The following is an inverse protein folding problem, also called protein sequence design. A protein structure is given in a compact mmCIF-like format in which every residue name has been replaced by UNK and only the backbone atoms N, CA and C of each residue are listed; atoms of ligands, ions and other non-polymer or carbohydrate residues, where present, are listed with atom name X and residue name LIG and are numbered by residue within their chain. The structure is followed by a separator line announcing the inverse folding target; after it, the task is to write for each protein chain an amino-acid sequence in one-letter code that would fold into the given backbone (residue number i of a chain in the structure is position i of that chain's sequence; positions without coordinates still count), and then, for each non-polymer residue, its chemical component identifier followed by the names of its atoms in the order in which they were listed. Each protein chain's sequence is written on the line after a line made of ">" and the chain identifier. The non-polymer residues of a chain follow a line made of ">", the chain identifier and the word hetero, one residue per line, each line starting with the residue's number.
data_IF_314303483524
#
_entry.id   IF_314303483524
#
_cell.length_a   1.000
_cell.length_b   1.000
_cell.length_c   1.000
_cell.angle_alpha   90.00
_cell.angle_beta   90.00
_cell.angle_gamma   90.00
#
_symmetry.space_group_name_H-M   'P 1'
#
loop_
_entity.id
_entity.type
_entity.pdbx_description
1 polymer ?
#
# COMPACT_ATOMS: atom_id res chain seq x y z
N UNK A 1 3.97 11.67 -24.61
CA UNK A 1 4.44 10.54 -23.25
C UNK A 1 4.58 10.50 -22.45
N UNK A 2 5.68 10.97 -22.28
CA UNK A 2 6.71 10.95 -20.94
C UNK A 2 5.77 11.62 -19.72
N UNK A 3 5.18 12.86 -19.97
CA UNK A 3 4.41 13.00 -19.07
C UNK A 3 3.05 12.83 -18.78
N UNK A 4 2.27 11.82 -19.55
CA UNK A 4 1.62 10.70 -19.18
C UNK A 4 2.05 9.97 -18.52
N UNK A 5 3.36 9.06 -18.46
CA UNK A 5 3.72 8.23 -17.69
C UNK A 5 3.58 8.86 -15.96
N UNK A 6 4.15 10.09 -15.68
CA UNK A 6 4.32 10.38 -14.40
C UNK A 6 2.92 11.03 -14.02
N UNK A 7 1.78 11.34 -14.46
CA UNK A 7 0.98 11.59 -14.10
C UNK A 7 -0.03 10.17 -13.82
N UNK A 8 -0.03 8.86 -14.68
CA UNK A 8 -0.14 7.54 -14.66
C UNK A 8 0.07 7.19 -13.11
N UNK A 9 1.55 7.29 -12.85
CA UNK A 9 2.08 6.95 -12.03
C UNK A 9 1.72 7.47 -10.65
N UNK A 10 1.36 8.44 -10.54
CA UNK A 10 0.43 9.35 -9.26
C UNK A 10 -0.78 9.02 -8.77
N UNK A 11 -1.13 8.82 -10.39
CA UNK A 11 -2.74 8.34 -9.85
C UNK A 11 -2.75 7.55 -9.68
N UNK A 12 -2.30 6.13 -10.10
CA UNK A 12 -2.00 4.97 -9.66
C UNK A 12 -1.83 4.60 -8.32
N UNK A 13 -0.47 5.18 -7.63
CA UNK A 13 0.07 5.31 -6.26
C UNK A 13 -1.62 6.28 -5.27
N UNK A 14 -2.01 7.08 -5.80
CA UNK A 14 -3.08 7.66 -4.88
C UNK A 14 -4.18 6.39 -5.13
N UNK A 15 -4.52 5.81 -6.06
CA UNK A 15 -5.23 4.35 -5.55
C UNK A 15 -4.98 3.37 -4.64
N UNK A 16 -3.70 3.14 -4.14
CA UNK A 16 -3.45 2.04 -3.72
C UNK A 16 -3.15 2.52 -2.17
N UNK A 17 -2.68 4.04 -1.98
CA UNK A 17 -3.17 4.74 -0.86
C UNK A 17 -4.71 4.66 -0.29
N UNK A 18 -5.26 4.99 -0.32
CA UNK A 18 -7.22 5.27 -0.42
C UNK A 18 -6.85 3.96 -0.48
N UNK A 19 -7.22 2.44 -0.71
CA UNK A 19 -7.25 0.96 -0.50
C UNK A 19 -6.43 0.92 0.47
N UNK A 20 -5.41 1.26 1.20
CA UNK A 20 -4.69 1.04 2.04
C UNK A 20 -5.04 1.58 3.33
N UNK A 21 -5.94 3.22 3.00
CA UNK A 21 -6.69 3.62 4.10
C UNK A 21 -8.16 2.88 4.28
N UNK A 22 -8.61 2.37 3.44
CA UNK A 22 -9.94 1.60 3.50
C UNK A 22 -9.95 0.47 4.21
N UNK A 23 -8.68 -0.04 3.95
CA UNK A 23 -8.65 -1.30 4.42
C UNK A 23 -8.43 -1.45 6.24
N UNK A 24 -7.89 -0.16 6.73
CA UNK A 24 -7.51 0.34 7.78
C UNK A 24 -8.57 0.82 8.47
N UNK A 25 -9.72 1.81 8.12
CA UNK A 25 -11.11 2.14 8.22
C UNK A 25 -12.11 1.53 8.62
N UNK A 26 -12.10 0.31 7.64
CA UNK A 26 -13.62 -0.04 7.01
C UNK A 26 -12.58 -1.65 7.57
N UNK A 27 -11.78 -2.31 7.17
CA UNK A 27 -11.68 -4.07 6.76
C UNK A 27 -11.37 -4.45 8.40
N UNK A 28 -10.28 -3.35 8.60
CA UNK A 28 -9.33 -3.63 10.19
C UNK A 28 -10.52 -3.35 11.20
N UNK A 29 -11.29 -2.05 11.21
CA UNK A 29 -12.67 -2.26 11.99
C UNK A 29 -13.53 -2.64 12.35
N UNK A 30 -13.93 -3.27 11.08
CA UNK A 30 -14.96 -4.26 11.18
C UNK A 30 -14.29 -5.65 12.03
N UNK A 31 -12.88 -6.22 11.65
CA UNK A 31 -12.47 -6.97 11.99
C UNK A 31 -12.47 -7.13 13.85
N UNK A 32 -12.15 -6.40 14.06
CA UNK A 32 -11.89 -5.47 15.53
C UNK A 32 -12.69 -5.60 16.40
N UNK A 33 -14.08 -5.81 15.48
CA UNK A 33 -15.40 -5.23 16.25
C UNK A 33 -15.51 -6.49 17.13
N UNK A 34 -15.67 -7.95 16.81
CA UNK A 34 -15.69 -9.07 17.26
C UNK A 34 -15.02 -10.23 16.95
N UNK A 35 -13.77 -10.17 17.53
CA UNK A 35 -13.04 -11.29 17.68
C UNK A 35 -13.30 -12.49 18.49
N UNK A 36 -13.32 -14.06 18.34
CA UNK A 36 -12.75 -14.35 17.01
C UNK A 36 -14.30 -14.07 15.73
N UNK A 37 -15.20 -14.19 16.05
CA UNK A 37 -16.54 -14.31 15.16
C UNK A 37 -16.11 -13.70 13.90
N UNK A 38 -16.10 -12.65 14.07
CA UNK A 38 -15.60 -11.62 12.62
C UNK A 38 -14.40 -12.04 11.87
N UNK A 39 -13.34 -12.45 12.42
CA UNK A 39 -12.04 -13.39 11.98
C UNK A 39 -12.96 -14.67 10.66
N UNK A 40 -13.31 -15.25 11.16
CA UNK A 40 -14.67 -16.68 10.93
C UNK A 40 -15.23 -15.75 10.12
N UNK A 41 -16.15 -14.42 10.36
CA UNK A 41 -16.95 -13.95 8.81
C UNK A 41 -16.43 -13.85 7.63
N UNK A 42 -14.65 -13.22 8.09
CA UNK A 42 -14.16 -12.81 7.04
C UNK A 42 -13.46 -13.73 6.05
N UNK A 43 -13.04 -14.88 6.87
CA UNK A 43 -12.43 -15.91 6.19
C UNK A 43 -13.85 -16.40 5.07
N UNK A 44 -14.83 -16.51 5.48
CA UNK A 44 -15.75 -16.89 4.51
C UNK A 44 -16.16 -15.94 3.47
N UNK A 45 -16.06 -14.48 3.75
CA UNK A 45 -16.10 -13.56 3.05
C UNK A 45 -15.53 -13.28 1.97
N UNK A 46 -14.32 -13.75 2.55
CA UNK A 46 -12.83 -13.41 1.03
C UNK A 46 -12.57 -15.31 0.70
N UNK A 47 -13.01 -15.71 0.77
CA UNK A 47 -12.66 -17.07 0.52
C UNK A 47 -13.13 -17.37 -0.87
N UNK A 48 -12.91 -16.49 -1.83
CA UNK A 48 -12.67 -16.19 -3.39
C UNK A 48 -11.66 -15.17 -3.83
N UNK A 49 -12.27 -13.87 -3.21
CA UNK A 49 -11.38 -13.09 -3.82
C UNK A 49 -11.39 -11.98 -2.41
N UNK A 50 -10.14 -11.22 -2.08
CA UNK A 50 -9.46 -10.43 -1.09
C UNK A 50 -8.88 -9.49 -1.79
N UNK A 51 -8.95 -8.47 -0.50
CA UNK A 51 -8.00 -7.26 -0.60
C UNK A 51 -6.74 -7.38 -1.22
N UNK A 52 -5.76 -9.09 -0.88
CA UNK A 52 -4.55 -8.57 -1.75
C UNK A 52 -4.40 -9.00 -3.43
N UNK A 53 -5.96 -9.57 -3.87
CA UNK A 53 -6.02 -9.63 -5.38
C UNK A 53 -6.13 -8.32 -5.95
N UNK A 54 -6.09 -7.21 -5.64
CA UNK A 54 -6.15 -6.11 -5.94
C UNK A 54 -4.44 -5.63 -5.60
N UNK A 55 -4.09 -5.31 -4.70
CA UNK A 55 -2.49 -5.17 -4.54
C UNK A 55 -1.70 -5.78 -5.49
N UNK A 56 -1.69 -7.39 -5.28
CA UNK A 56 -0.97 -8.10 -6.56
C UNK A 56 -1.18 -7.76 -7.70
N UNK A 57 -1.90 -7.14 -8.46
CA UNK A 57 -2.09 -6.01 -9.72
C UNK A 57 -1.62 -4.64 -9.50
N UNK A 58 -1.59 -4.00 -8.47
CA UNK A 58 -2.05 -2.38 -8.16
C UNK A 58 -0.08 -2.59 -8.20
N UNK A 59 0.04 -2.74 -6.84
CA UNK A 59 1.29 -2.63 -6.20
C UNK A 59 2.79 -2.76 -7.18
N UNK A 60 2.68 -3.79 -8.07
CA UNK A 60 3.73 -4.16 -9.24
C UNK A 60 3.61 -3.02 -10.28
N UNK A 61 2.43 -2.58 -10.54
CA UNK A 61 1.81 -1.94 -11.64
C UNK A 61 2.85 0.10 -11.10
N UNK A 62 2.35 0.32 -10.02
CA UNK A 62 2.73 1.43 -9.35
C UNK A 62 4.37 1.70 -9.49
N UNK A 63 4.82 0.47 -8.97
CA UNK A 63 6.39 0.38 -8.82
C UNK A 63 7.16 1.05 -9.96
N UNK A 64 6.37 -0.27 -11.30
CA UNK A 64 7.04 -0.01 -12.71
C UNK A 64 6.47 1.34 -13.05
N UNK A 65 5.61 1.79 -12.72
CA UNK A 65 5.46 3.04 -13.17
C UNK A 65 6.06 4.55 -12.74
N UNK A 66 6.83 4.20 -11.54
CA UNK A 66 7.37 5.21 -10.57
C UNK A 66 8.80 5.18 -11.12
N UNK A 67 9.48 3.61 -11.41
CA UNK A 67 10.58 3.22 -11.46
C UNK A 67 10.90 4.38 -13.22
N UNK A 68 9.59 3.76 -14.03
CA UNK A 68 9.52 4.15 -15.26
C UNK A 68 9.98 5.88 -15.33
N UNK A 69 8.92 6.67 -14.08
CA UNK A 69 9.29 7.65 -14.07
C UNK A 69 10.70 8.27 -14.06
N UNK A 70 11.16 7.78 -12.94
CA UNK A 70 12.57 7.82 -12.22
C UNK A 70 13.65 7.90 -13.70
N UNK A 71 13.40 6.92 -14.08
CA UNK A 71 14.06 6.92 -15.38
C UNK A 71 14.04 7.67 -16.61
N UNK A 72 13.19 8.36 -16.77
CA UNK A 72 12.31 8.97 -17.93
C UNK A 72 12.74 10.57 -17.53
N UNK A 73 12.79 10.90 -16.58
CA UNK A 73 13.02 12.09 -15.67
C UNK A 73 14.67 12.29 -15.19
N UNK A 74 15.45 11.30 -15.14
CA UNK A 74 16.73 11.33 -14.27
C UNK A 74 17.38 12.25 -14.49
N UNK A 75 17.80 12.46 -15.76
CA UNK A 75 18.71 14.02 -16.86
C UNK A 75 17.78 15.57 -16.20
N UNK A 76 16.79 15.69 -15.92
CA UNK A 76 16.00 16.50 -16.25
C UNK A 76 16.28 17.48 -14.74
N UNK A 77 16.37 17.13 -13.49
CA UNK A 77 16.93 18.08 -12.47
C UNK A 77 17.46 17.53 -11.14
N UNK A 78 18.36 17.92 -10.25
CA UNK A 78 18.41 17.14 -9.27
C UNK A 78 17.41 16.69 -7.95
N UNK A 79 16.47 18.42 -7.82
CA UNK A 79 15.54 18.08 -7.49
C UNK A 79 14.17 17.25 -7.73
N UNK A 80 14.31 16.98 -9.18
CA UNK A 80 13.21 16.24 -10.04
C UNK A 80 13.57 14.95 -9.46
N UNK A 81 14.59 14.28 -10.01
CA UNK A 81 15.39 13.69 -9.48
C UNK A 81 15.14 12.69 -7.76
N UNK A 82 15.04 13.81 -7.05
CA UNK A 82 15.52 13.10 -6.03
C UNK A 82 13.83 12.64 -5.05
N UNK A 83 12.94 13.54 -5.40
CA UNK A 83 11.38 13.26 -5.80
C UNK A 83 11.11 11.79 -5.83
N UNK A 84 11.01 12.26 -7.11
CA UNK A 84 10.82 10.49 -8.06
C UNK A 84 11.42 8.96 -7.15
N UNK A 85 12.78 9.66 -6.71
CA UNK A 85 13.70 8.43 -5.71
C UNK A 85 13.13 8.11 -4.14
N UNK A 86 12.46 8.75 -3.76
CA UNK A 86 11.69 9.25 -2.85
C UNK A 86 10.48 8.33 -2.90
N UNK A 87 9.54 8.74 -3.68
CA UNK A 87 8.57 8.02 -4.35
C UNK A 87 8.92 6.97 -4.58
N UNK A 88 9.52 6.20 -5.32
CA UNK A 88 9.99 4.83 -5.84
C UNK A 88 9.88 4.40 -4.34
N UNK A 89 11.03 4.64 -3.54
CA UNK A 89 11.40 4.13 -2.47
C UNK A 89 10.57 4.02 -1.71
N UNK A 90 9.32 5.12 -1.27
CA UNK A 90 8.17 4.91 -0.19
C UNK A 90 7.23 3.73 -0.64
N UNK A 91 7.49 3.72 -1.64
CA UNK A 91 6.26 2.63 -2.59
C UNK A 91 6.38 1.19 -2.86
N UNK A 92 8.10 1.17 -2.78
CA UNK A 92 8.95 -0.17 -2.49
C UNK A 92 9.03 -0.71 -1.38
N UNK A 93 9.13 0.28 -0.13
CA UNK A 93 8.89 -0.06 0.98
C UNK A 93 7.88 -0.98 1.62
N UNK A 94 6.73 0.45 0.98
CA UNK A 94 4.84 -0.26 1.21
C UNK A 94 5.47 -1.73 1.03
N UNK A 95 5.44 -1.74 -0.06
CA UNK A 95 5.34 -3.61 -0.52
C UNK A 95 6.52 -4.41 0.22
N UNK A 96 7.32 -4.04 0.98
CA UNK A 96 8.59 -4.94 1.81
C UNK A 96 7.63 -4.80 2.80
N UNK A 97 7.09 -3.85 3.42
CA UNK A 97 6.39 -4.11 4.63
C UNK A 97 5.39 -5.02 4.30
N UNK A 98 4.69 -5.16 3.32
CA UNK A 98 3.53 -5.89 2.85
C UNK A 98 3.68 -7.86 3.43
N UNK A 99 4.69 -7.75 2.53
CA UNK A 99 5.61 -9.24 2.41
C UNK A 99 5.59 -9.56 3.63
N UNK A 100 6.97 -8.71 4.45
CA UNK A 100 7.09 -9.01 5.87
C UNK A 100 6.88 -8.87 6.86
N UNK A 101 5.86 -7.83 7.08
CA UNK A 101 4.72 -7.90 8.09
C UNK A 101 3.30 -8.32 8.26
N UNK A 102 2.68 -8.10 6.89
CA UNK A 102 1.04 -8.25 6.98
C UNK A 102 0.66 -9.66 6.43
N UNK A 103 1.32 -10.50 5.58
CA UNK A 103 1.54 -11.44 4.94
C UNK A 103 1.56 -12.74 5.62
N UNK A 104 2.81 -12.60 6.88
CA UNK A 104 2.60 -13.21 7.86
C UNK A 104 1.52 -13.48 9.20
N UNK A 105 0.95 -12.03 9.28
CA UNK A 105 -0.46 -12.00 10.19
C UNK A 105 -1.91 -12.43 9.60
N UNK A 106 -1.78 -12.07 8.53
CA UNK A 106 -2.76 -12.43 7.47
C UNK A 106 -3.09 -14.10 7.06
N UNK A 107 -1.49 -14.60 7.40
CA UNK A 107 -1.53 -16.27 7.62
C UNK A 107 -2.43 -16.73 8.27
N UNK A 108 -1.75 -16.12 9.31
CA UNK A 108 -2.22 -16.66 11.34
C UNK A 108 -3.76 -16.44 11.34
N UNK A 109 -3.75 -14.93 10.62
CA UNK A 109 -5.67 -14.59 10.79
C UNK A 109 -6.68 -15.42 9.86
N UNK A 110 -6.12 -15.90 8.93
CA UNK A 110 -7.29 -15.89 7.81
C UNK A 110 -7.09 -17.57 6.89
N UNK A 111 -5.53 -18.00 7.11
CA UNK A 111 -5.40 -19.12 6.13
C UNK A 111 -5.00 -20.35 7.38
N UNK A 112 -4.84 -19.98 8.76
CA UNK A 112 -4.44 -21.41 9.44
C UNK A 112 -5.57 -21.95 9.69
N UNK A 113 -5.12 -23.59 9.51
CA UNK A 113 -6.63 -24.78 10.01
C UNK A 113 -6.88 -24.55 11.00
N UNK A 114 -6.00 -24.26 12.26
CA UNK A 114 -6.74 -23.80 13.21
C UNK A 114 -6.34 -22.52 13.95
N UNK A 115 -7.58 -21.96 14.30
CA UNK A 115 -7.14 -20.54 14.81
C UNK A 115 -6.91 -20.09 15.87
N UNK A 116 -5.77 -19.34 16.16
CA UNK A 116 -5.69 -18.92 17.59
C UNK A 116 -6.31 -18.56 19.04
N UNK A 117 -6.18 -18.74 19.59
CA UNK A 117 -6.65 -18.09 21.09
C UNK A 117 -7.01 -16.76 20.80
N UNK A 118 -8.69 -16.54 21.48
CA UNK A 118 -8.78 -14.95 21.07
C UNK A 118 -7.89 -14.09 21.86
N UNK A 119 -6.71 -13.90 22.27
CA UNK A 119 -6.06 -12.77 22.98
C UNK A 119 -5.21 -12.66 21.88
N UNK A 120 -4.56 -13.89 21.64
CA UNK A 120 -3.54 -14.11 20.96
C UNK A 120 -4.12 -13.24 19.32
N UNK A 121 -5.51 -13.63 18.60
CA UNK A 121 -6.26 -13.02 17.65
C UNK A 121 -6.10 -11.21 17.65
N UNK A 122 -6.65 -11.02 18.96
CA UNK A 122 -6.92 -9.46 19.14
C UNK A 122 -5.25 -8.63 19.09
N UNK A 123 -4.48 -9.60 19.81
CA UNK A 123 -3.09 -8.59 19.49
C UNK A 123 -2.45 -8.78 17.90
N UNK A 124 -2.51 -9.66 17.46
CA UNK A 124 -2.44 -9.66 15.66
C UNK A 124 -2.87 -8.83 15.14
N UNK A 125 -4.77 -8.48 15.27
CA UNK A 125 -5.42 -7.78 14.65
C UNK A 125 -5.00 -6.24 14.94
N UNK A 126 -4.58 -6.42 16.44
CA UNK A 126 -4.19 -4.84 16.67
C UNK A 126 -2.81 -4.20 15.80
N UNK A 127 -1.95 -5.50 16.28
CA UNK A 127 -0.59 -5.31 15.30
C UNK A 127 -0.56 -4.76 13.85
N UNK A 128 -1.52 -5.35 13.08
CA UNK A 128 -2.07 -5.20 11.61
C UNK A 128 -2.37 -3.89 11.28
N UNK A 129 -3.67 -3.70 12.51
CA UNK A 129 -4.28 -1.95 11.93
C UNK A 129 -3.46 -1.39 12.20
N UNK A 130 -2.71 -1.02 13.67
CA UNK A 130 -1.76 0.03 13.69
C UNK A 130 -0.41 -0.17 12.88
N UNK A 131 0.19 -0.98 12.11
CA UNK A 131 1.58 -0.74 11.07
C UNK A 131 0.71 -0.54 10.01
N UNK A 132 -0.66 -0.51 9.37
CA UNK A 132 -1.13 -0.14 8.31
C UNK A 132 -1.57 1.28 7.98
N UNK A 133 -1.88 1.34 9.14
CA UNK A 133 -1.50 3.32 9.22
C UNK A 133 -0.01 3.59 9.01
N UNK A 134 1.13 2.83 9.38
CA UNK A 134 2.33 3.41 9.34
C UNK A 134 2.40 3.21 7.66
N UNK A 135 2.15 2.14 6.88
CA UNK A 135 2.21 2.15 5.78
C UNK A 135 1.74 2.82 5.12
N UNK A 136 0.02 3.15 5.21
CA UNK A 136 -0.33 4.60 4.75
C UNK A 136 0.26 6.05 4.96
N UNK A 137 0.92 5.94 5.94
CA UNK A 137 1.91 7.27 5.80
C UNK A 137 3.14 7.18 4.70
N UNK A 138 3.62 6.07 4.79
CA UNK A 138 5.08 5.87 4.14
C UNK A 138 4.80 5.96 2.22
N UNK A 139 2.77 5.43 1.96
CA UNK A 139 2.76 5.45 1.01
C UNK A 139 2.13 7.33 1.01
N UNK A 140 1.48 7.99 2.11
CA UNK A 140 1.29 9.29 1.54
C UNK A 140 2.81 10.22 1.09
N UNK A 141 3.44 9.90 1.79
CA UNK A 141 4.98 10.65 0.95
C UNK A 141 5.28 10.13 -0.16
N UNK A 142 5.24 8.96 -0.68
CA UNK A 142 5.47 8.89 -1.69
C UNK A 142 4.53 9.60 -3.19
N UNK A 143 3.60 9.38 -2.57
CA UNK A 143 2.32 10.33 -3.59
C UNK A 143 2.57 11.26 -3.79
N UNK A 144 2.66 12.62 -2.43
CA UNK A 144 2.99 13.63 -1.93
C UNK A 144 4.25 13.99 -3.08
N UNK A 145 5.65 13.02 -2.89
CA UNK A 145 6.71 13.62 -3.54
C UNK A 145 6.15 13.17 -5.10
N UNK A 146 5.83 12.86 -5.90
CA UNK A 146 4.99 12.51 -7.01
C UNK A 146 4.50 13.12 -7.76
N UNK A 147 3.74 14.06 -6.81
CA UNK A 147 2.81 15.00 -7.11
C UNK A 147 4.02 16.61 -7.21
N UNK A 148 4.84 16.89 -6.36
CA UNK A 148 5.98 17.40 -5.89
C UNK A 148 6.75 17.59 -7.81
N UNK A 149 6.75 16.52 -8.31
CA UNK A 149 8.13 15.96 -9.28
C UNK A 149 7.03 16.32 -10.01
N UNK A 150 5.96 16.17 -10.70
CA UNK A 150 4.83 16.47 -11.63
C UNK A 150 4.84 17.99 -11.44
N UNK A 151 4.42 18.96 -10.55
CA UNK A 151 4.30 20.49 -10.46
C UNK A 151 5.86 20.98 -10.96
N UNK A 152 6.81 20.19 -11.07
CA UNK A 152 8.10 21.00 -10.74
C UNK A 152 8.36 20.57 -12.72
N UNK A 153 7.77 19.08 -13.14
CA UNK A 153 8.25 19.07 -14.58
C UNK A 153 7.21 19.73 -15.04
N UNK A 154 5.86 20.35 -15.09
CA UNK A 154 5.10 21.32 -15.24
C UNK A 154 5.67 22.49 -15.46
N UNK A 155 5.99 23.22 -14.34
CA UNK A 155 6.70 24.78 -14.31
C UNK A 155 7.80 25.26 -14.69
N UNK A 156 8.81 24.05 -14.74
CA UNK A 156 10.12 24.16 -15.50
C UNK A 156 10.32 24.00 -16.34
N UNK A 157 10.33 25.02 -17.45
CA UNK A 157 10.63 24.98 -19.10
C UNK A 157 12.05 24.13 -18.98
#
# INVERSE_FOLDING_TARGET
>A
MKKIIILASASVASGILFANIYNSMVNAAAVESNIPNSIVAAREYFSTVNPGDFFKVFSPLSQLLALLSLVLFWKRSPAIRLLLVIAFLCYFTADIMAFTYFHPRNDIMYLSETLPDTETLKRIAAEWSSMNWVRSFVLLIGVVCSFFAVDKIYTRK
#
